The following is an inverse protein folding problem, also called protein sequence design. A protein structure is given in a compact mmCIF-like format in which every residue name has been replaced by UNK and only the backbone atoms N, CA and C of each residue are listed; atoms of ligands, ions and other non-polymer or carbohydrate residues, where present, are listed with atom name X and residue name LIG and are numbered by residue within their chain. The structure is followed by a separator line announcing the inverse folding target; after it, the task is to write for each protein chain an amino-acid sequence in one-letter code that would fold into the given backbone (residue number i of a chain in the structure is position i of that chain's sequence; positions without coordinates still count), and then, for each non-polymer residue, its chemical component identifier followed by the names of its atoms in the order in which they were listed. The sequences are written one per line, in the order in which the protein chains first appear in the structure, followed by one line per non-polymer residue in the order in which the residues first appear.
data_IF_211733936677
#
_entry.id   IF_211733936677
#
_cell.length_a   1.000
_cell.length_b   1.000
_cell.length_c   1.000
_cell.angle_alpha   90.00
_cell.angle_beta   90.00
_cell.angle_gamma   90.00
#
_symmetry.space_group_name_H-M   'P 1'
#
loop_
_entity.id
_entity.type
_entity.pdbx_description
1 polymer ?
#
# COMPACT_ATOMS: atom_id res chain seq x y z
N UNK A 1 -14.94 54.12 38.11
CA UNK A 1 -13.89 55.28 38.26
C UNK A 1 -12.53 54.67 38.67
N UNK A 2 -11.85 54.48 38.47
CA UNK A 2 -10.72 54.05 39.08
C UNK A 2 -9.88 52.64 38.48
N UNK A 3 -8.70 52.80 37.47
CA UNK A 3 -7.59 52.50 36.69
C UNK A 3 -6.92 51.61 38.09
N UNK A 4 -6.49 50.40 37.61
CA UNK A 4 -4.99 49.82 38.39
C UNK A 4 -4.53 48.88 37.37
N UNK A 5 -3.36 50.30 36.33
CA UNK A 5 -2.31 49.60 35.33
C UNK A 5 -1.30 48.58 35.99
N UNK A 6 -1.31 47.56 35.71
CA UNK A 6 0.03 46.74 36.20
C UNK A 6 0.81 46.14 34.87
N UNK A 7 1.99 47.21 34.56
CA UNK A 7 3.27 47.11 33.61
C UNK A 7 4.15 46.37 34.05
N UNK A 8 4.12 45.21 33.36
CA UNK A 8 5.55 44.33 33.48
C UNK A 8 6.11 44.33 32.10
N UNK A 9 7.19 44.78 31.80
CA UNK A 9 7.58 44.92 30.34
C UNK A 9 8.93 43.64 30.81
N UNK A 10 8.54 42.54 29.50
CA UNK A 10 9.93 41.87 30.11
C UNK A 10 10.05 42.09 27.89
N UNK A 11 11.91 42.39 28.15
CA UNK A 11 11.95 42.39 26.68
C UNK A 11 12.64 41.18 26.59
N UNK A 12 12.47 41.23 24.72
CA UNK A 12 13.29 40.65 23.45
C UNK A 12 13.91 39.35 23.65
N UNK A 13 13.96 39.12 23.04
CA UNK A 13 14.33 37.44 22.49
C UNK A 13 14.13 37.28 20.88
N UNK A 14 15.04 37.75 20.06
CA UNK A 14 14.58 37.20 18.79
C UNK A 14 15.80 36.15 18.35
N UNK A 15 14.85 35.27 18.11
CA UNK A 15 15.79 33.87 17.94
C UNK A 15 14.93 33.15 16.65
N UNK A 16 15.20 33.85 15.24
CA UNK A 16 14.86 33.09 14.07
C UNK A 16 15.72 31.94 14.20
N UNK A 17 15.33 30.85 14.26
CA UNK A 17 15.89 29.42 13.86
C UNK A 17 14.55 29.07 12.78
N UNK A 18 15.33 29.83 11.36
CA UNK A 18 14.36 29.05 10.29
C UNK A 18 15.12 27.90 9.97
N UNK A 19 14.52 26.86 10.20
CA UNK A 19 14.77 25.30 9.95
C UNK A 19 14.02 25.53 8.77
N UNK A 20 15.29 25.79 7.81
CA UNK A 20 15.00 25.19 6.45
C UNK A 20 15.40 23.66 6.78
N UNK A 21 14.07 22.73 6.73
CA UNK A 21 14.05 21.41 6.05
C UNK A 21 14.18 21.51 4.86
N UNK A 22 15.02 21.48 4.34
CA UNK A 22 15.13 21.03 2.74
C UNK A 22 14.72 19.25 2.47
N UNK A 23 13.70 20.06 2.52
CA UNK A 23 12.38 18.68 1.86
C UNK A 23 13.63 18.56 0.55
N UNK A 24 14.43 17.50 0.83
CA UNK A 24 15.43 17.10 -0.40
C UNK A 24 13.89 16.00 -1.07
N UNK A 25 13.13 16.58 -2.32
CA UNK A 25 12.54 15.64 -3.13
C UNK A 25 13.53 14.39 -3.92
N UNK A 26 13.81 13.73 -2.34
CA UNK A 26 14.12 12.19 -2.27
C UNK A 26 12.76 11.80 -2.59
N UNK A 27 12.65 11.37 -4.40
CA UNK A 27 11.97 9.93 -4.42
C UNK A 27 11.97 9.25 -3.65
N UNK A 28 11.16 8.90 -2.42
CA UNK A 28 11.62 8.05 -1.39
C UNK A 28 10.49 6.97 -1.75
N UNK A 29 11.29 5.52 -2.99
CA UNK A 29 11.44 4.56 -3.12
C UNK A 29 10.30 4.37 -2.32
N UNK A 30 9.14 3.54 -2.63
CA UNK A 30 8.80 3.01 -1.65
C UNK A 30 8.93 1.29 -1.45
N UNK A 31 9.77 1.28 -0.32
CA UNK A 31 10.11 -0.11 -0.44
C UNK A 31 9.39 -0.87 -1.06
N UNK A 32 10.37 -1.81 -2.23
CA UNK A 32 9.57 -3.14 -2.87
C UNK A 32 8.75 -3.74 -1.60
N UNK A 33 7.72 -4.24 -2.04
CA UNK A 33 6.84 -4.98 -0.62
C UNK A 33 7.78 -6.49 -1.35
N UNK A 34 8.22 -6.81 0.12
CA UNK A 34 8.97 -8.30 0.46
C UNK A 34 7.85 -8.75 1.47
N UNK A 35 7.55 -9.95 1.33
CA UNK A 35 7.06 -10.81 2.88
C UNK A 35 8.34 -11.16 3.73
N UNK A 36 7.89 -11.35 4.95
CA UNK A 36 8.26 -11.46 6.36
C UNK A 36 9.16 -13.31 5.70
N UNK A 37 10.39 -13.16 6.36
CA UNK A 37 11.13 -14.49 6.59
C UNK A 37 10.31 -15.66 6.62
N UNK A 38 9.60 -15.40 7.32
CA UNK A 38 8.62 -15.96 7.89
C UNK A 38 7.21 -16.58 6.99
N UNK A 39 6.87 -15.89 6.56
CA UNK A 39 5.67 -15.47 5.24
C UNK A 39 6.12 -16.68 4.01
N UNK A 40 7.84 -15.92 3.64
CA UNK A 40 8.67 -17.08 2.71
C UNK A 40 9.14 -18.40 3.09
N UNK A 41 8.87 -18.55 4.16
CA UNK A 41 9.46 -20.07 4.49
C UNK A 41 7.75 -21.07 4.58
N UNK A 42 7.14 -20.35 4.93
CA UNK A 42 5.75 -20.97 4.58
C UNK A 42 4.94 -21.06 3.77
N UNK A 43 5.61 -20.21 2.74
CA UNK A 43 4.55 -20.07 1.43
C UNK A 43 5.23 -20.60 0.05
N UNK A 44 4.66 -20.96 -0.39
CA UNK A 44 4.91 -21.39 -2.03
C UNK A 44 5.88 -20.22 -2.81
N UNK A 45 6.88 -20.63 -3.26
CA UNK A 45 7.32 -19.72 -4.00
C UNK A 45 6.49 -18.81 -5.05
N UNK A 46 5.78 -20.21 -5.96
CA UNK A 46 5.42 -19.42 -7.01
C UNK A 46 3.94 -18.38 -6.53
N UNK A 47 3.35 -18.73 -5.38
CA UNK A 47 2.62 -17.99 -4.88
C UNK A 47 2.75 -16.59 -4.26
N UNK A 48 4.09 -16.65 -3.72
CA UNK A 48 4.75 -15.35 -3.89
C UNK A 48 5.08 -13.98 -4.41
N UNK A 49 5.80 -15.40 -5.91
CA UNK A 49 6.47 -14.80 -6.99
C UNK A 49 4.95 -13.65 -7.73
N UNK A 50 3.50 -14.78 -7.59
CA UNK A 50 2.70 -14.30 -8.59
C UNK A 50 1.88 -12.89 -7.47
N UNK A 51 2.14 -13.44 -6.52
CA UNK A 51 1.37 -11.54 -5.63
C UNK A 51 2.45 -10.90 -5.63
N UNK A 52 3.62 -11.21 -5.52
CA UNK A 52 4.86 -9.98 -5.86
C UNK A 52 4.22 -9.16 -7.26
N UNK A 53 4.32 -9.72 -8.16
CA UNK A 53 4.14 -9.56 -9.44
C UNK A 53 3.28 -8.70 -9.48
N UNK A 54 1.73 -9.17 -9.27
CA UNK A 54 0.78 -7.42 -9.41
C UNK A 54 0.89 -6.61 -8.17
N UNK A 55 1.88 -7.04 -6.85
CA UNK A 55 2.07 -5.70 -6.23
C UNK A 55 3.20 -4.59 -6.84
N UNK A 56 3.96 -5.15 -7.77
CA UNK A 56 4.79 -4.42 -8.40
C UNK A 56 4.25 -3.24 -9.22
N UNK A 57 3.50 -3.68 -10.09
CA UNK A 57 2.66 -2.94 -10.41
C UNK A 57 1.76 -1.93 -9.68
N UNK A 58 1.31 -2.19 -8.69
CA UNK A 58 0.38 -1.06 -8.06
C UNK A 58 1.94 -0.25 -6.86
N UNK A 59 2.82 -1.10 -6.94
CA UNK A 59 4.29 -0.01 -6.32
C UNK A 59 4.42 1.02 -7.62
N UNK A 60 4.92 0.41 -8.41
CA UNK A 60 5.26 1.20 -9.69
C UNK A 60 4.34 3.09 -9.59
N UNK A 61 2.98 2.36 -9.86
CA UNK A 61 1.86 4.03 -9.95
C UNK A 61 2.11 4.29 -8.58
N UNK A 62 2.29 4.02 -7.13
CA UNK A 62 2.50 4.53 -6.59
C UNK A 62 3.94 5.52 -6.68
N UNK A 63 4.65 5.21 -6.93
CA UNK A 63 6.33 5.73 -6.85
C UNK A 63 5.68 6.90 -8.25
N UNK A 64 4.47 7.20 -8.91
CA UNK A 64 4.59 8.19 -9.94
C UNK A 64 5.06 7.45 -11.16
N UNK A 65 5.23 6.46 -11.70
CA UNK A 65 5.78 6.14 -13.05
C UNK A 65 4.47 5.85 -14.04
N UNK A 66 4.54 5.66 -15.21
CA UNK A 66 3.44 5.52 -15.97
C UNK A 66 3.04 3.70 -16.14
N UNK A 67 1.72 4.15 -16.27
CA UNK A 67 1.40 2.70 -16.30
C UNK A 67 0.39 2.51 -17.51
N UNK A 68 0.11 1.07 -17.93
CA UNK A 68 -1.60 0.98 -18.73
C UNK A 68 -2.59 0.34 -17.74
N UNK A 69 -3.84 1.19 -18.18
CA UNK A 69 -5.26 0.94 -17.59
C UNK A 69 -5.40 -0.65 -17.36
N UNK A 70 -4.83 -1.16 -18.51
CA UNK A 70 -5.05 -3.05 -18.52
C UNK A 70 -4.27 -3.17 -17.68
N UNK A 71 -3.15 -3.12 -16.92
CA UNK A 71 -1.92 -3.26 -15.91
C UNK A 71 -2.51 -2.86 -14.85
N UNK A 72 -3.12 -1.93 -14.49
CA UNK A 72 -3.29 -1.27 -13.34
C UNK A 72 -5.26 -2.15 -12.89
N UNK A 73 -5.70 -2.12 -13.81
CA UNK A 73 -7.04 -3.09 -13.71
C UNK A 73 -6.86 -4.33 -13.56
N UNK A 74 -5.53 -5.26 -14.26
CA UNK A 74 -5.38 -7.03 -13.72
C UNK A 74 -4.88 -7.10 -12.52
N UNK A 75 -4.24 -6.08 -12.00
CA UNK A 75 -3.29 -6.02 -10.70
C UNK A 75 -5.12 -5.86 -9.39
N UNK A 76 -5.62 -5.44 -9.51
CA UNK A 76 -6.41 -4.34 -8.77
C UNK A 76 -7.56 -5.76 -8.57
N UNK A 77 -8.03 -6.59 -10.11
CA UNK A 77 -8.72 -7.30 -9.84
C UNK A 77 -8.44 -8.98 -9.65
N UNK A 78 -6.57 -9.11 -9.38
CA UNK A 78 -6.45 -10.33 -8.59
C UNK A 78 -6.36 -9.75 -7.37
N UNK A 79 -5.98 -8.69 -6.85
CA UNK A 79 -6.08 -8.56 -5.51
C UNK A 79 -7.81 -9.07 -4.77
N UNK A 80 -8.57 -8.18 -5.31
CA UNK A 80 -9.85 -8.06 -5.25
C UNK A 80 -11.16 -9.52 -5.33
N UNK A 81 -10.15 -9.92 -6.43
CA UNK A 81 -10.82 -11.51 -6.88
C UNK A 81 -10.05 -12.83 -5.75
N UNK A 82 -9.13 -12.36 -5.31
CA UNK A 82 -8.47 -13.44 -4.00
C UNK A 82 -8.98 -13.44 -2.71
N UNK A 83 -8.78 -12.06 -2.50
CA UNK A 83 -8.92 -11.45 -0.98
C UNK A 83 -10.33 -11.24 -0.57
N UNK A 84 -11.44 -10.42 -1.98
CA UNK A 84 -12.82 -10.14 -1.40
C UNK A 84 -12.79 -8.70 -0.74
N UNK A 85 -11.71 -7.96 -1.04
CA UNK A 85 -11.72 -6.98 -0.29
C UNK A 85 -11.82 -5.75 -1.57
N UNK A 86 -12.03 -4.82 -1.59
CA UNK A 86 -12.31 -3.87 -2.84
C UNK A 86 -11.50 -3.00 -2.54
N UNK A 87 -11.25 -2.28 -3.52
CA UNK A 87 -10.21 -1.11 -3.63
C UNK A 87 -11.21 -0.06 -3.05
N UNK A 88 -12.68 0.19 -2.96
CA UNK A 88 -13.41 1.40 -3.01
C UNK A 88 -13.49 2.57 -3.69
N UNK A 89 -14.14 1.63 -5.37
CA UNK A 89 -14.27 2.75 -6.16
C UNK A 89 -13.10 2.89 -7.26
N UNK A 90 -12.13 2.58 -6.60
CA UNK A 90 -10.53 2.55 -7.53
C UNK A 90 -10.75 2.67 -9.03
N UNK A 91 -11.47 1.27 -9.33
CA UNK A 91 -11.53 1.13 -11.05
C UNK A 91 -12.47 2.18 -11.44
N UNK A 92 -12.86 2.68 -10.62
CA UNK A 92 -13.96 4.03 -11.75
C UNK A 92 -13.21 5.14 -11.92
N UNK A 93 -11.63 5.31 -11.66
CA UNK A 93 -10.74 6.01 -11.79
C UNK A 93 -10.03 5.95 -13.41
N UNK A 94 -10.49 6.76 -13.99
CA UNK A 94 -10.04 7.12 -15.34
C UNK A 94 -8.61 7.87 -15.57
N UNK A 95 -7.79 7.55 -15.58
CA UNK A 95 -6.69 8.96 -15.40
C UNK A 95 -5.90 9.10 -14.06
N UNK A 96 -6.12 8.81 -13.17
CA UNK A 96 -5.96 9.18 -12.17
C UNK A 96 -6.38 8.57 -10.79
N UNK A 97 -5.47 7.46 -10.15
CA UNK A 97 -5.69 6.74 -9.40
C UNK A 97 -5.31 7.45 -7.70
N UNK A 98 -6.32 8.26 -6.68
CA UNK A 98 -5.89 8.54 -5.69
C UNK A 98 -4.22 7.74 -4.98
N UNK A 99 -3.35 7.99 -5.02
CA UNK A 99 -2.28 7.46 -4.16
C UNK A 99 -2.37 7.17 -3.11
N UNK A 100 -3.26 8.09 -1.78
CA UNK A 100 -3.72 7.72 -0.69
C UNK A 100 -4.53 6.63 -0.58
N UNK A 101 -5.67 6.26 -1.21
CA UNK A 101 -6.96 5.27 -1.70
C UNK A 101 -6.23 3.96 -2.01
N UNK A 102 -5.00 4.31 -2.78
CA UNK A 102 -4.14 3.39 -3.39
C UNK A 102 -2.81 2.52 -2.75
N UNK A 103 -2.42 3.70 -1.46
CA UNK A 103 -1.63 2.41 -0.28
C UNK A 103 -2.70 2.20 0.80
N UNK A 104 -3.94 2.58 0.93
CA UNK A 104 -4.55 2.15 2.55
C UNK A 104 -5.39 0.70 1.46
N UNK A 105 -5.32 0.43 -0.01
CA UNK A 105 -5.88 -0.97 -0.46
C UNK A 105 -5.38 -2.02 -0.63
N UNK A 106 -3.63 -1.73 -1.32
CA UNK A 106 -2.75 -2.17 -0.68
C UNK A 106 -2.30 -2.63 1.00
N UNK A 107 -1.69 -1.90 1.44
CA UNK A 107 -1.91 -2.33 2.75
C UNK A 107 -2.97 -2.84 3.40
N UNK A 108 -4.11 -3.34 2.95
CA UNK A 108 -5.22 -3.75 3.79
C UNK A 108 -4.86 -5.59 2.87
N UNK A 109 -4.61 -5.60 1.80
CA UNK A 109 -4.34 -6.77 0.70
C UNK A 109 -2.97 -7.60 1.23
N UNK A 110 -1.70 -6.49 1.34
CA UNK A 110 -0.62 -7.39 1.97
C UNK A 110 -0.61 -7.76 3.86
N UNK A 111 -1.76 -7.58 3.89
CA UNK A 111 -2.39 -7.49 5.99
C UNK A 111 -2.95 -8.57 5.72
N UNK A 112 -3.86 -9.03 4.36
CA UNK A 112 -5.19 -10.22 4.21
C UNK A 112 -3.63 -11.47 3.98
N UNK A 113 -3.00 -11.12 3.11
CA UNK A 113 -1.86 -12.50 2.61
C UNK A 113 -0.83 -12.60 4.04
N UNK A 114 -0.86 -12.20 4.86
CA UNK A 114 0.47 -12.73 6.27
C UNK A 114 -0.55 -13.31 6.52
N UNK A 115 -1.94 -13.03 6.99
CA UNK A 115 -2.84 -13.61 7.81
C UNK A 115 -3.15 -15.03 7.16
N UNK A 116 -3.28 -15.10 6.15
CA UNK A 116 -3.73 -16.16 5.38
C UNK A 116 -2.69 -17.07 4.59
N UNK A 117 -1.64 -16.52 4.39
CA UNK A 117 -0.69 -17.24 3.61
C UNK A 117 -0.39 -18.65 3.80
N UNK A 118 -0.79 -18.95 5.10
CA UNK A 118 -0.86 -20.70 5.06
C UNK A 118 -1.57 -21.62 4.65
N UNK A 119 -2.81 -20.68 3.91
CA UNK A 119 -4.17 -21.59 3.89
C UNK A 119 -4.03 -21.12 1.73
N UNK A 120 -2.89 -20.56 1.32
CA UNK A 120 -2.87 -20.57 0.32
C UNK A 120 -2.56 -21.68 -0.80
N UNK A 121 -3.04 -22.02 -1.76
CA UNK A 121 -2.39 -22.92 -2.30
C UNK A 121 -2.59 -22.84 -3.76
N UNK A 122 -1.34 -23.06 -4.39
CA UNK A 122 -0.95 -22.72 -6.09
C UNK A 122 -1.96 -23.98 -7.13
N UNK A 123 -2.64 -23.44 -7.97
CA UNK A 123 -3.06 -24.06 -8.86
C UNK A 123 -2.01 -23.98 -10.47
N UNK A 124 -1.59 -25.20 -10.23
CA UNK A 124 -0.59 -25.27 -11.85
C UNK A 124 -1.83 -25.01 -13.14
N UNK A 125 -2.95 -25.42 -13.10
CA UNK A 125 -3.49 -25.46 -14.34
C UNK A 125 -4.07 -24.19 -14.60
N UNK A 126 -4.65 -23.47 -13.79
CA UNK A 126 -4.63 -21.49 -13.57
C UNK A 126 -3.20 -21.05 -13.89
N UNK A 127 -2.23 -21.12 -13.10
CA UNK A 127 -1.46 -20.57 -12.82
C UNK A 127 -1.77 -19.27 -12.18
N UNK A 128 -1.97 -19.64 -10.76
CA UNK A 128 -2.45 -19.07 -10.21
C UNK A 128 -3.17 -19.11 -8.50
N UNK A 129 -3.44 -17.76 -7.76
CA UNK A 129 -3.12 -18.72 -6.29
C UNK A 129 -4.72 -19.27 -6.07
N UNK A 130 -4.62 -19.67 -5.22
CA UNK A 130 -6.36 -20.15 -4.65
C UNK A 130 -6.52 -20.49 -3.04
N UNK A 131 -7.33 -19.58 -2.37
CA UNK A 131 -7.77 -19.28 -1.01
C UNK A 131 -8.80 -20.32 -0.53
N UNK A 132 -8.68 -21.12 0.27
CA UNK A 132 -9.67 -21.89 1.11
C UNK A 132 -9.63 -23.35 -0.48
N UNK A 133 -10.08 -24.20 0.31
CA UNK A 133 -10.10 -25.90 -0.24
C UNK A 133 -11.70 -25.30 -0.78
N UNK A 134 -12.14 -25.07 -1.34
CA UNK A 134 -13.53 -25.91 -1.97
C UNK A 134 -12.61 -26.87 -2.70
N UNK A 135 -12.01 -27.64 -2.22
CA UNK A 135 -12.45 -28.90 -2.63
C UNK A 135 -12.74 -29.83 -1.63
N UNK A 136 -13.98 -29.46 -1.30
CA UNK A 136 -15.15 -30.47 -0.91
C UNK A 136 -15.60 -30.96 -2.45
N UNK A 137 -15.05 -32.51 -2.40
CA UNK A 137 -15.07 -33.59 -3.63
C UNK A 137 -16.23 -33.69 -3.41
N UNK A 138 -17.02 -33.53 -4.55
CA UNK A 138 -18.42 -33.70 -5.36
C UNK A 138 -18.13 -34.27 -6.71
#
# INVERSE_FOLDING_TARGET
MSRRVNRHTITTGAAMAAFGLAIASGCARSPVWVPSREVRASVRPEIVAEWSKHRRILQRILDGHPYSVREYETAVVFFEGLTSIEAGGLASFVGRVPPGALRQATARWDEWFKRHAAELTWDPVQRGIRYGDRLRGV
#
